data_IF_461631930813
#
_entry.id   IF_461631930813
#
_cell.length_a   1.000
_cell.length_b   1.000
_cell.length_c   1.000
_cell.angle_alpha   90.00
_cell.angle_beta   90.00
_cell.angle_gamma   90.00
#
_symmetry.space_group_name_H-M   'P 1'
#
loop_
_entity.id
_entity.type
_entity.pdbx_description
1 polymer ?
#
# COMPACT_ATOMS: atom_id res chain seq x y z
N UNK A 1 10.01 -27.53 -13.67
CA UNK A 1 10.72 -26.15 -13.57
C UNK A 1 9.68 -25.52 -12.13
N UNK A 2 10.02 -25.68 -11.01
CA UNK A 2 9.33 -25.04 -9.86
C UNK A 2 8.75 -23.49 -9.87
N UNK A 3 7.39 -23.55 -10.72
CA UNK A 3 6.69 -22.48 -10.37
C UNK A 3 5.99 -22.16 -9.40
N UNK A 4 7.18 -21.70 -8.17
CA UNK A 4 6.59 -20.82 -6.41
C UNK A 4 6.34 -19.42 -7.40
N UNK A 5 4.92 -19.94 -7.23
CA UNK A 5 3.75 -18.74 -7.52
C UNK A 5 4.62 -17.57 -6.57
N UNK A 6 5.17 -17.20 -6.46
CA UNK A 6 5.97 -15.73 -5.61
C UNK A 6 4.73 -15.24 -5.40
N UNK A 7 4.41 -15.34 -4.31
CA UNK A 7 2.63 -14.57 -3.45
C UNK A 7 3.72 -13.01 -3.45
N UNK A 8 2.83 -11.68 -4.27
CA UNK A 8 4.18 -10.73 -3.80
C UNK A 8 3.60 -10.21 -2.73
N UNK A 9 4.14 -9.89 -1.85
CA UNK A 9 4.26 -9.31 -0.30
C UNK A 9 2.54 -8.00 -0.10
N UNK A 10 2.03 -7.81 0.41
CA UNK A 10 0.57 -6.99 0.40
C UNK A 10 1.34 -6.47 2.00
N UNK A 11 -0.29 -5.59 1.71
CA UNK A 11 -0.52 -4.57 3.13
C UNK A 11 -1.59 -4.51 3.10
N UNK A 12 -2.08 -3.99 4.69
CA UNK A 12 -3.39 -3.59 4.79
C UNK A 12 -3.22 -2.30 5.85
N UNK A 13 -3.91 -1.42 4.79
CA UNK A 13 -3.84 -0.02 5.29
C UNK A 13 -5.70 0.65 6.37
N UNK A 14 -5.92 0.63 7.46
CA UNK A 14 -6.93 1.12 8.04
C UNK A 14 -6.86 2.69 8.12
N UNK A 15 -7.87 3.35 7.60
CA UNK A 15 -7.85 4.76 7.90
C UNK A 15 -8.53 5.00 9.02
N UNK A 16 -7.56 5.75 9.89
CA UNK A 16 -7.85 6.29 11.07
C UNK A 16 -8.63 7.72 11.53
N UNK A 17 -8.50 8.29 10.32
CA UNK A 17 -9.26 9.56 9.32
C UNK A 17 -9.59 10.09 8.33
N UNK A 18 -10.83 10.93 8.67
CA UNK A 18 -11.12 10.97 6.59
C UNK A 18 -10.10 11.38 5.83
N UNK A 19 -9.95 11.12 4.63
CA UNK A 19 -8.69 11.77 4.12
C UNK A 19 -7.55 11.07 3.55
N UNK A 20 -7.41 10.24 4.84
CA UNK A 20 -6.07 9.11 4.25
C UNK A 20 -5.68 8.78 2.65
N UNK A 21 -4.82 9.22 2.42
CA UNK A 21 -4.09 8.81 0.67
C UNK A 21 -3.07 7.44 0.74
N UNK A 22 -3.63 6.67 -0.22
CA UNK A 22 -2.38 5.72 -0.49
C UNK A 22 -2.42 5.94 -1.52
N UNK A 23 -1.01 6.01 -1.74
CA UNK A 23 -0.40 6.81 -2.75
C UNK A 23 1.12 5.34 -3.99
N UNK A 24 0.53 4.99 -4.87
CA UNK A 24 1.03 3.51 -5.55
C UNK A 24 2.47 4.37 -6.38
N UNK A 25 3.81 4.17 -5.98
CA UNK A 25 5.01 4.65 -6.95
C UNK A 25 5.24 3.52 -7.65
N UNK A 26 5.59 4.06 -9.22
CA UNK A 26 5.76 3.31 -10.16
C UNK A 26 7.28 2.92 -9.80
N UNK A 27 7.07 1.26 -10.57
CA UNK A 27 8.43 0.12 -10.52
C UNK A 27 9.27 0.76 -12.11
N UNK A 28 10.30 0.88 -11.57
CA UNK A 28 11.44 1.18 -12.71
C UNK A 28 12.38 2.12 -12.51
N UNK A 29 13.15 2.78 -13.65
CA UNK A 29 13.66 3.62 -13.78
C UNK A 29 13.43 4.65 -13.11
N UNK A 30 12.27 5.49 -13.20
CA UNK A 30 11.45 6.55 -12.54
C UNK A 30 10.73 6.12 -11.51
N UNK A 31 10.58 6.71 -10.33
CA UNK A 31 9.76 6.73 -9.22
C UNK A 31 9.02 7.93 -9.21
N UNK A 32 7.54 7.73 -9.54
CA UNK A 32 6.49 8.96 -10.02
C UNK A 32 5.16 8.47 -8.84
N UNK A 33 4.65 8.97 -8.64
CA UNK A 33 3.21 8.90 -8.38
C UNK A 33 2.11 8.36 -9.80
N UNK A 34 1.46 7.18 -9.15
CA UNK A 34 0.49 6.90 -10.60
C UNK A 34 -0.90 6.84 -10.06
N UNK A 35 -1.00 5.95 -9.19
CA UNK A 35 -2.27 6.44 -8.66
C UNK A 35 -2.62 6.44 -6.86
N UNK A 36 -3.53 7.21 -6.73
CA UNK A 36 -3.88 7.57 -5.48
C UNK A 36 -5.48 7.35 -4.68
N UNK A 37 -5.37 6.68 -3.88
CA UNK A 37 -6.59 5.70 -3.21
C UNK A 37 -6.99 6.78 -2.42
N UNK A 38 -8.05 7.29 -1.62
CA UNK A 38 -8.81 7.93 -0.53
C UNK A 38 -9.48 7.07 -0.04
N UNK A 39 -9.29 6.95 1.36
CA UNK A 39 -9.64 6.55 2.19
C UNK A 39 -10.81 7.08 3.55
N UNK A 40 -11.65 7.45 3.68
CA UNK A 40 -12.88 8.05 4.78
C UNK A 40 -12.37 6.62 5.92
N UNK A 41 -12.85 7.71 7.27
CA UNK A 41 -12.42 6.69 8.65
C UNK A 41 -13.36 5.46 8.37
N UNK A 42 -12.55 4.61 9.13
CA UNK A 42 -12.55 2.81 9.25
C UNK A 42 -12.94 2.32 7.70
N UNK A 43 -12.42 3.10 6.91
CA UNK A 43 -12.31 2.17 5.23
C UNK A 43 -10.87 1.45 5.61
N UNK A 44 -11.02 0.18 4.96
CA UNK A 44 -9.87 -0.60 5.19
C UNK A 44 -9.51 -1.16 3.37
N UNK A 45 -7.63 -0.93 3.02
CA UNK A 45 -7.31 -1.50 1.81
C UNK A 45 -6.44 -1.84 1.99
N UNK A 46 -6.67 -3.22 1.30
CA UNK A 46 -5.73 -4.27 1.18
C UNK A 46 -5.36 -4.49 -0.32
N UNK A 47 -3.55 -4.47 -0.55
CA UNK A 47 -2.91 -4.32 -1.68
C UNK A 47 -2.00 -4.97 -1.43
N UNK A 48 -1.76 -5.63 -3.14
CA UNK A 48 -0.35 -6.36 -3.06
C UNK A 48 0.46 -4.80 -3.71
N UNK A 49 2.45 -5.22 -3.65
CA UNK A 49 3.10 -4.96 -4.84
C UNK A 49 2.95 -5.57 -5.79
N UNK A 50 2.99 -5.25 -7.31
CA UNK A 50 2.65 -5.40 -8.40
C UNK A 50 4.02 -4.84 -8.94
N UNK A 51 3.80 -5.77 -10.62
CA UNK A 51 4.55 -5.31 -11.51
C UNK A 51 4.80 -3.33 -11.51
N UNK A 52 3.59 -2.98 -11.72
CA UNK A 52 3.48 -1.36 -11.80
C UNK A 52 4.12 -0.80 -10.66
N UNK A 53 3.30 -1.29 -9.22
CA UNK A 53 3.49 -0.65 -7.67
C UNK A 53 4.94 -1.11 -7.01
N UNK A 54 5.80 -0.43 -7.18
CA UNK A 54 7.00 -0.63 -6.00
C UNK A 54 7.29 -0.56 -4.60
N UNK A 55 6.71 0.40 -4.77
CA UNK A 55 6.49 1.13 -3.16
C UNK A 55 5.34 1.94 -2.57
N UNK A 56 4.82 2.38 -1.74
CA UNK A 56 3.72 3.12 -1.74
C UNK A 56 3.89 4.00 -0.86
N UNK A 57 3.33 5.13 -0.74
CA UNK A 57 3.51 6.18 0.36
C UNK A 57 1.89 6.13 1.12
N UNK A 58 2.04 6.25 2.71
CA UNK A 58 0.48 6.49 3.09
C UNK A 58 0.62 7.82 3.90
N UNK A 59 -0.88 8.75 3.16
CA UNK A 59 -0.52 10.14 4.15
C UNK A 59 -1.65 10.44 4.96
N UNK A 60 -1.68 10.76 6.00
CA UNK A 60 -2.98 10.58 6.67
C UNK A 60 -3.08 9.71 8.33
N UNK A 61 -3.74 9.85 9.03
CA UNK A 61 -3.56 9.01 9.90
C UNK A 61 -4.24 7.50 10.18
N UNK A 62 -3.42 6.94 9.64
CA UNK A 62 -3.85 5.26 9.61
C UNK A 62 -2.85 4.31 10.38
N UNK A 63 -3.66 2.87 10.73
CA UNK A 63 -3.00 1.98 10.90
C UNK A 63 -2.61 1.24 9.72
N UNK A 64 -1.12 0.80 9.66
CA UNK A 64 -0.64 -0.35 8.53
C UNK A 64 -0.32 -1.37 9.18
N UNK A 65 -0.24 -2.77 8.51
CA UNK A 65 0.16 -3.85 8.63
C UNK A 65 0.97 -4.55 7.46
N UNK A 66 1.91 -5.03 7.63
CA UNK A 66 2.58 -5.74 7.09
C UNK A 66 3.09 -6.89 7.39
N UNK A 67 3.95 -7.87 6.52
CA UNK A 67 4.51 -8.64 7.18
C UNK A 67 5.31 -9.13 8.20
N UNK A 68 6.15 -7.87 8.56
CA UNK A 68 6.99 -7.17 9.64
C UNK A 68 6.28 -6.29 10.23
N UNK A 69 4.68 -6.82 10.78
CA UNK A 69 4.46 -6.40 12.05
C UNK A 69 3.74 -5.01 11.77
N UNK A 70 3.32 -4.24 12.86
CA UNK A 70 2.13 -2.88 12.68
C UNK A 70 2.95 -1.78 12.71
N UNK A 71 2.21 -0.75 12.05
CA UNK A 71 2.72 0.72 12.47
C UNK A 71 1.72 1.67 12.12
N UNK A 72 1.82 2.78 12.82
CA UNK A 72 0.73 3.63 13.33
C UNK A 72 1.31 4.65 12.40
N UNK A 73 1.09 6.01 11.73
CA UNK A 73 1.36 7.27 11.22
C UNK A 73 0.52 8.09 12.26
#
# INVERSE_FOLDING_TARGET
MNDQNAKADYFVIKALEDGVHVIGLTRGSNTKFHHSEKLDQGEIMIAQFTEHTSAIKVRGKALIQTSHGEIEN
#
